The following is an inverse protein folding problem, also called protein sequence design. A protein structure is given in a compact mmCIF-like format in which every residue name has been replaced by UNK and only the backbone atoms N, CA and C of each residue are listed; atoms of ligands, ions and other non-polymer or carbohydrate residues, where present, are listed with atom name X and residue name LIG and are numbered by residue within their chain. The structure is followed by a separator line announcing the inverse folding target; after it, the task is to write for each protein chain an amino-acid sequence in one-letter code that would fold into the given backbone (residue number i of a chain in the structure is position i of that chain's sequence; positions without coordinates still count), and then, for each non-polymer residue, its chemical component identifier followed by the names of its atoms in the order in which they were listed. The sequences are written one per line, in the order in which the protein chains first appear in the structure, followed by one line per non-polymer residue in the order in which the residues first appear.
data_IF_038547825407
#
_entry.id   IF_038547825407
#
_cell.length_a   1.000
_cell.length_b   1.000
_cell.length_c   1.000
_cell.angle_alpha   90.00
_cell.angle_beta   90.00
_cell.angle_gamma   90.00
#
_symmetry.space_group_name_H-M   'P 1'
#
loop_
_entity.id
_entity.type
_entity.pdbx_description
1 polymer ?
#
# COMPACT_ATOMS: atom_id res chain seq x y z
N UNK A 1 4.71 -7.19 13.80
CA UNK A 1 4.85 -6.90 12.73
C UNK A 1 5.19 -8.52 11.60
N UNK A 2 3.82 -8.69 10.61
CA UNK A 2 4.05 -10.04 9.85
C UNK A 2 4.96 -9.73 8.78
N UNK A 3 4.90 -8.83 7.97
CA UNK A 3 5.79 -8.20 6.86
C UNK A 3 5.63 -6.82 6.96
N UNK A 4 6.79 -6.03 5.91
CA UNK A 4 7.06 -4.72 5.73
C UNK A 4 7.94 -3.88 7.08
N UNK A 5 7.76 -2.75 6.82
CA UNK A 5 8.33 -1.27 7.43
C UNK A 5 7.67 -0.07 7.73
N UNK A 6 7.56 0.78 8.41
CA UNK A 6 7.03 1.87 8.80
C UNK A 6 8.10 2.87 8.72
N UNK A 7 8.38 3.56 7.21
CA UNK A 7 9.52 4.06 6.57
C UNK A 7 9.38 5.61 6.85
N UNK A 8 8.06 6.32 7.05
CA UNK A 8 7.78 7.86 7.66
C UNK A 8 7.13 7.37 8.48
N UNK A 9 6.92 8.48 9.30
CA UNK A 9 5.48 8.65 10.39
C UNK A 9 3.83 8.83 10.12
N UNK A 10 3.50 7.68 10.66
CA UNK A 10 1.82 7.72 10.21
C UNK A 10 1.22 8.72 10.52
N UNK A 11 0.53 9.56 9.47
CA UNK A 11 -0.16 10.90 9.06
C UNK A 11 -1.53 10.49 9.70
N UNK A 12 -1.84 11.23 11.03
CA UNK A 12 -2.66 10.38 11.29
C UNK A 12 -3.45 11.75 12.32
N UNK A 13 -4.83 12.16 12.40
CA UNK A 13 -5.45 13.30 13.47
C UNK A 13 -4.30 13.19 15.06
N UNK A 14 -4.40 14.26 15.51
CA UNK A 14 -3.88 13.97 16.96
C UNK A 14 -4.81 14.00 17.98
N UNK A 15 -5.83 13.60 17.52
CA UNK A 15 -7.33 13.49 18.41
C UNK A 15 -7.68 11.59 18.34
N UNK A 16 -7.76 11.35 19.28
CA UNK A 16 -7.95 9.56 19.82
C UNK A 16 -9.97 9.80 19.96
N UNK A 17 -10.49 9.22 18.50
CA UNK A 17 -12.01 9.09 18.17
C UNK A 17 -12.60 8.23 18.71
N UNK A 18 -11.66 6.90 19.62
CA UNK A 18 -11.90 6.24 19.94
C UNK A 18 -12.14 5.12 19.27
N UNK A 19 -11.96 4.94 17.89
CA UNK A 19 -12.40 3.68 16.57
C UNK A 19 -12.07 2.43 16.92
N UNK A 20 -10.81 2.66 17.93
CA UNK A 20 -9.97 1.43 18.12
C UNK A 20 -10.96 0.50 19.14
N UNK A 21 -11.26 1.50 20.17
CA UNK A 21 -12.00 1.04 21.27
C UNK A 21 -13.27 0.01 21.09
N UNK A 22 -14.20 0.87 20.02
CA UNK A 22 -15.14 0.10 19.16
C UNK A 22 -14.99 -0.77 18.55
N UNK A 23 -13.94 -1.20 17.96
CA UNK A 23 -13.20 -2.06 16.90
C UNK A 23 -13.64 -3.31 17.95
N UNK A 24 -12.76 -3.14 19.18
CA UNK A 24 -12.24 -4.46 19.98
C UNK A 24 -13.65 -4.64 20.87
N UNK A 25 -14.56 -3.37 21.00
CA UNK A 25 -16.06 -3.43 21.43
C UNK A 25 -16.86 -4.72 20.87
N UNK A 26 -16.66 -4.42 19.85
CA UNK A 26 -17.77 -4.79 18.85
C UNK A 26 -17.45 -6.31 18.23
N UNK A 27 -15.63 -6.62 18.45
CA UNK A 27 -15.10 -7.87 18.56
C UNK A 27 -15.59 -8.34 17.16
N UNK A 28 -16.11 -7.61 15.81
CA UNK A 28 -16.20 -8.50 14.42
C UNK A 28 -15.13 -8.31 13.21
N UNK A 29 -14.23 -6.85 13.73
CA UNK A 29 -13.63 -6.39 12.70
C UNK A 29 -12.00 -7.54 12.98
N UNK A 30 -11.73 -8.22 11.62
CA UNK A 30 -10.68 -8.47 11.66
C UNK A 30 -9.06 -7.83 10.99
N UNK A 31 -9.48 -6.86 10.28
CA UNK A 31 -8.59 -6.59 9.76
C UNK A 31 -8.75 -4.79 9.72
N UNK A 32 -8.20 -3.60 9.58
CA UNK A 32 -8.02 -2.11 9.00
C UNK A 32 -6.90 -1.74 8.51
N UNK A 33 -7.41 -1.57 6.78
CA UNK A 33 -6.60 -1.16 5.68
C UNK A 33 -6.48 0.14 5.85
N UNK A 34 -5.62 0.99 5.75
CA UNK A 34 -4.74 2.24 5.60
C UNK A 34 -4.16 2.53 4.64
N UNK A 35 -4.14 3.77 4.22
CA UNK A 35 -3.10 4.70 3.08
C UNK A 35 -2.82 5.83 3.21
N UNK A 36 -2.61 6.83 2.87
CA UNK A 36 -2.04 8.27 2.93
C UNK A 36 -0.23 8.04 2.78
N UNK A 37 0.06 7.54 3.69
CA UNK A 37 1.72 7.83 3.96
C UNK A 37 2.37 7.01 2.39
N UNK A 38 3.14 7.55 1.64
CA UNK A 38 3.04 6.52 0.13
C UNK A 38 4.56 5.40 0.03
N UNK A 39 4.99 5.73 1.43
CA UNK A 39 6.49 5.03 1.80
C UNK A 39 6.29 3.96 2.97
N UNK A 40 5.04 3.97 3.62
CA UNK A 40 4.75 2.54 4.83
C UNK A 40 4.29 1.48 3.87
N UNK A 41 4.62 0.86 4.38
CA UNK A 41 4.42 -0.64 4.00
C UNK A 41 4.49 -1.36 4.83
N UNK A 42 3.66 -2.09 5.48
CA UNK A 42 3.55 -2.99 6.96
C UNK A 42 1.97 -4.57 6.94
N UNK A 43 1.68 -4.70 7.68
CA UNK A 43 0.90 -5.47 8.27
C UNK A 43 1.29 -6.38 9.84
N UNK A 44 0.53 -5.62 10.62
CA UNK A 44 0.60 -6.07 11.90
C UNK A 44 -0.26 -6.17 12.58
N UNK A 45 -0.45 -6.78 13.63
CA UNK A 45 -1.41 -7.51 14.77
C UNK A 45 -1.20 -6.81 15.99
N UNK A 46 -2.69 -6.12 16.28
CA UNK A 46 -2.65 -5.79 17.68
C UNK A 46 -4.22 -5.77 18.14
N UNK A 47 -4.05 -6.59 19.68
CA UNK A 47 -5.33 -7.13 19.88
C UNK A 47 -6.16 -7.84 19.26
N UNK A 48 -6.05 -8.99 18.51
CA UNK A 48 -6.16 -9.61 17.19
C UNK A 48 -6.57 -9.02 15.90
N UNK A 49 -6.66 -7.46 16.30
CA UNK A 49 -6.99 -6.83 14.78
C UNK A 49 -5.86 -6.79 13.91
N UNK A 50 -5.94 -6.96 12.60
CA UNK A 50 -4.63 -6.71 11.46
C UNK A 50 -4.50 -5.20 11.07
N UNK A 51 -3.56 -4.72 11.38
CA UNK A 51 -3.59 -3.59 10.74
C UNK A 51 -2.51 -3.43 9.59
N UNK A 52 -3.17 -3.04 8.09
CA UNK A 52 -2.39 -3.15 6.94
C UNK A 52 -2.12 -1.72 6.56
N UNK A 53 -0.93 -0.98 5.92
CA UNK A 53 -0.64 0.42 5.86
C UNK A 53 -0.25 -0.31 4.41
N UNK A 54 -1.33 0.12 3.21
CA UNK A 54 -1.24 -0.78 2.25
C UNK A 54 -0.41 0.49 1.22
N UNK A 55 0.74 0.34 0.97
CA UNK A 55 1.40 0.57 -0.14
C UNK A 55 0.97 1.90 -1.47
N UNK A 56 1.53 2.68 -1.55
CA UNK A 56 1.18 3.34 -3.29
C UNK A 56 1.29 3.02 -4.34
N UNK A 57 0.58 2.89 -5.03
CA UNK A 57 0.13 1.60 -6.57
C UNK A 57 0.81 2.83 -7.48
N UNK A 58 1.07 4.08 -7.29
CA UNK A 58 1.32 5.02 -8.15
C UNK A 58 2.75 5.93 -8.69
N UNK A 59 3.34 6.47 -9.22
CA UNK A 59 4.18 6.91 -9.50
C UNK A 59 4.46 8.75 -9.42
N UNK A 60 3.54 9.63 -9.39
CA UNK A 60 3.04 10.61 -9.83
C UNK A 60 3.27 11.41 -8.52
N UNK A 61 3.61 10.70 -7.37
CA UNK A 61 4.07 11.63 -6.39
C UNK A 61 5.53 11.19 -5.70
N UNK A 62 5.78 11.73 -4.13
CA UNK A 62 6.92 11.05 -3.44
C UNK A 62 6.80 9.58 -3.66
N UNK A 63 8.26 8.81 -3.42
CA UNK A 63 8.51 7.23 -3.21
C UNK A 63 9.54 7.20 -2.49
N UNK A 64 9.90 5.89 -2.47
CA UNK A 64 11.13 4.83 -2.12
C UNK A 64 12.36 5.43 -2.41
N UNK A 65 12.19 5.62 -3.89
CA UNK A 65 13.22 6.66 -4.87
C UNK A 65 13.31 8.04 -4.23
N UNK A 66 12.28 9.06 -4.51
CA UNK A 66 12.35 9.93 -4.30
C UNK A 66 12.95 10.35 -2.75
N UNK A 67 12.16 9.78 -1.89
CA UNK A 67 12.61 10.06 -0.76
C UNK A 67 13.68 9.63 0.45
N UNK A 68 14.09 8.24 -0.36
CA UNK A 68 15.19 7.55 0.50
C UNK A 68 16.78 7.21 -0.62
N UNK A 69 15.90 7.44 -1.60
CA UNK A 69 17.65 7.29 -3.11
C UNK A 69 17.01 5.58 -3.31
N UNK A 70 16.44 4.90 -3.11
CA UNK A 70 16.27 3.78 -3.19
C UNK A 70 16.21 3.08 -4.45
N UNK A 71 16.89 1.87 -5.24
CA UNK A 71 16.88 1.76 -6.73
C UNK A 71 15.80 0.75 -7.05
N UNK A 72 15.46 0.87 -7.98
CA UNK A 72 14.03 0.21 -8.78
C UNK A 72 13.73 -1.57 -8.02
N UNK A 73 14.86 -1.66 -7.66
CA UNK A 73 14.65 -2.93 -7.76
C UNK A 73 14.07 -3.63 -6.39
N UNK A 74 14.16 -2.03 -5.45
CA UNK A 74 13.54 -2.34 -3.93
C UNK A 74 12.44 -0.88 -3.79
N UNK A 75 11.89 -0.97 -4.93
CA UNK A 75 10.82 0.12 -4.63
C UNK A 75 9.06 -0.46 -4.46
N UNK A 76 8.59 -0.30 -4.04
CA UNK A 76 7.36 -1.54 -2.81
C UNK A 76 5.83 -1.07 -3.81
N UNK A 77 6.11 0.01 -5.12
CA UNK A 77 5.14 0.53 -5.36
C UNK A 77 3.77 -0.42 -5.88
N UNK A 78 2.84 -0.68 -5.56
CA UNK A 78 2.16 -1.62 -5.80
C UNK A 78 0.72 -2.09 -5.32
N UNK A 79 0.13 -3.13 -4.97
CA UNK A 79 -1.07 -3.54 -4.01
C UNK A 79 -0.95 -4.68 -3.19
N UNK A 80 -2.42 -4.65 -2.37
CA UNK A 80 -2.27 -5.13 -1.20
C UNK A 80 -3.39 -6.04 -1.77
N UNK A 81 -2.91 -7.25 -1.13
CA UNK A 81 -4.36 -8.71 -1.71
C UNK A 81 -4.87 -9.20 -0.67
N UNK A 82 -6.03 -9.35 -0.42
CA UNK A 82 -7.00 -10.03 0.60
C UNK A 82 -7.51 -11.24 0.19
N UNK A 83 -7.45 -12.58 0.50
CA UNK A 83 -8.39 -13.25 -0.12
C UNK A 83 -9.11 -13.65 1.36
N UNK A 84 -10.40 -13.83 1.51
CA UNK A 84 -11.85 -13.89 1.96
C UNK A 84 -11.98 -15.64 2.06
N UNK A 85 -11.74 -16.41 2.78
CA UNK A 85 -11.58 -17.87 2.88
C UNK A 85 -13.08 -18.33 3.43
N UNK A 86 -13.62 -19.59 2.70
CA UNK A 86 -14.91 -20.00 3.47
C UNK A 86 -15.35 -20.16 4.75
N UNK A 87 -14.89 -20.10 5.51
CA UNK A 87 -14.57 -20.20 7.26
C UNK A 87 -14.63 -18.67 7.57
N UNK A 88 -14.39 -17.17 6.58
CA UNK A 88 -14.57 -15.79 7.71
C UNK A 88 -13.09 -15.36 7.41
N UNK A 89 -12.34 -16.81 7.45
CA UNK A 89 -10.90 -16.06 7.83
C UNK A 89 -10.14 -15.28 6.60
N UNK A 90 -9.25 -14.59 6.81
CA UNK A 90 -8.32 -13.90 5.56
C UNK A 90 -7.11 -14.38 5.52
N UNK A 91 -6.75 -14.29 4.57
CA UNK A 91 -5.12 -14.13 3.93
C UNK A 91 -4.61 -12.98 3.71
N UNK A 92 -3.31 -12.38 3.77
CA UNK A 92 -2.65 -10.82 2.89
C UNK A 92 -2.04 -10.86 2.14
N UNK A 93 -1.62 -10.38 1.52
CA UNK A 93 -0.05 -10.57 0.79
C UNK A 93 -0.55 -9.12 -0.36
N UNK A 94 1.35 -9.27 -1.22
CA UNK A 94 1.86 -8.02 -1.48
C UNK A 94 1.94 -8.12 -2.87
N UNK A 95 1.65 -7.41 -4.42
CA UNK A 95 2.33 -8.10 -5.30
C UNK A 95 3.03 -6.29 -5.32
N UNK A 96 4.17 -6.12 -5.72
CA UNK A 96 4.87 -4.66 -6.26
C UNK A 96 4.80 -4.92 -7.89
N UNK A 97 4.82 -3.44 -8.20
CA UNK A 97 4.36 -3.25 -9.77
C UNK A 97 5.56 -3.18 -10.23
N UNK A 98 7.34 -3.81 -9.78
CA UNK A 98 8.33 -4.10 -10.40
C UNK A 98 8.46 -5.52 -10.81
N UNK A 99 7.25 -6.14 -10.17
CA UNK A 99 7.67 -7.17 -10.37
C UNK A 99 6.66 -8.18 -11.54
N UNK A 100 5.66 -6.90 -11.96
CA UNK A 100 4.61 -7.43 -12.79
C UNK A 100 4.27 -6.30 -13.97
N UNK A 101 4.71 -4.74 -13.75
CA UNK A 101 4.33 -3.65 -14.79
C UNK A 101 5.61 -3.21 -15.15
N UNK A 102 5.35 -2.68 -16.37
CA UNK A 102 6.46 -1.94 -16.74
C UNK A 102 6.73 -0.67 -16.25
N UNK A 103 7.98 -0.04 -16.48
CA UNK A 103 8.85 0.88 -15.58
C UNK A 103 7.70 1.89 -15.80
N UNK A 104 8.27 2.97 -15.28
CA UNK A 104 8.07 4.13 -15.15
C UNK A 104 7.95 5.25 -16.70
N UNK A 105 9.57 5.02 -17.18
CA UNK A 105 10.07 5.04 -18.54
C UNK A 105 9.01 4.89 -19.74
N UNK A 106 8.94 3.15 -19.40
CA UNK A 106 8.44 2.43 -20.57
C UNK A 106 7.17 3.08 -20.73
N UNK A 107 6.18 3.07 -19.59
CA UNK A 107 5.09 3.48 -19.59
C UNK A 107 4.95 4.88 -19.83
N UNK A 108 5.59 5.77 -20.01
CA UNK A 108 5.75 7.53 -20.15
C UNK A 108 6.36 7.38 -21.93
N UNK A 109 6.76 6.63 -22.32
CA UNK A 109 6.96 6.34 -23.66
C UNK A 109 6.04 5.65 -24.43
N UNK A 110 5.65 5.01 -24.02
CA UNK A 110 4.04 4.34 -24.90
C UNK A 110 3.38 5.19 -24.62
N UNK A 111 3.11 5.95 -23.64
CA UNK A 111 1.64 6.83 -23.37
C UNK A 111 2.06 8.21 -24.53
N UNK A 112 3.04 8.72 -24.49
CA UNK A 112 3.52 9.52 -25.59
C UNK A 112 3.55 9.49 -27.03
N UNK A 113 3.84 8.41 -27.23
CA UNK A 113 3.81 7.62 -28.41
C UNK A 113 1.86 6.84 -28.88
N UNK A 114 1.33 6.68 -27.91
CA UNK A 114 0.10 6.68 -28.46
C UNK A 114 -0.70 8.17 -28.36
N UNK A 115 -0.22 9.23 -27.75
CA UNK A 115 -1.14 10.46 -27.73
C UNK A 115 -0.50 11.42 -28.95
N UNK A 116 0.06 10.95 -29.87
CA UNK A 116 1.30 11.29 -30.99
C UNK A 116 0.58 10.92 -31.92
N UNK A 117 0.12 9.28 -32.03
CA UNK A 117 -0.21 8.67 -32.79
C UNK A 117 -1.98 9.45 -33.07
N UNK A 118 -2.23 9.35 -31.98
CA UNK A 118 -3.86 10.84 -32.27
C UNK A 118 -4.26 11.81 -32.87
N UNK A 119 -2.48 12.19 -33.26
CA UNK A 119 -3.03 13.44 -34.01
C UNK A 119 -2.62 13.70 -35.22
N UNK A 120 -2.57 12.76 -35.86
CA UNK A 120 -2.07 12.00 -37.13
C UNK A 120 -3.50 11.80 -37.70
#
# INVERSE_FOLDING_TARGET
IFYGGMYESVGCSPFNSGMFDAICELGSTQAVYCGHDHVNDFCANYKGVCFIYSQCGGYETYTMGTNFGWPEEKWMQGVTITEILPDGSITVGRRFNRNYLKRPEQFNAEKQAYEESKRK
#
